data_IF_093560231245
#
_entry.id   IF_093560231245
#
_cell.length_a   1.000
_cell.length_b   1.000
_cell.length_c   1.000
_cell.angle_alpha   90.00
_cell.angle_beta   90.00
_cell.angle_gamma   90.00
#
_symmetry.space_group_name_H-M   'P 1'
#
loop_
_entity.id
_entity.type
_entity.pdbx_description
1 polymer ?
#
# COMPACT_ATOMS: atom_id res chain seq x y z
N UNK A 1 18.90 -38.27 -7.45
CA UNK A 1 17.98 -37.46 -6.88
C UNK A 1 16.71 -38.39 -6.05
N UNK A 2 16.61 -38.63 -4.92
CA UNK A 2 15.47 -39.17 -5.19
C UNK A 2 14.28 -38.03 -4.53
N UNK A 3 12.83 -38.68 -5.06
CA UNK A 3 12.09 -38.00 -5.67
C UNK A 3 11.76 -37.20 -4.25
N UNK A 4 11.72 -37.65 -3.10
CA UNK A 4 11.37 -36.86 -1.91
C UNK A 4 12.12 -35.66 -1.47
N UNK A 5 13.34 -36.00 -2.22
CA UNK A 5 14.24 -34.48 -1.45
C UNK A 5 14.12 -33.72 -2.51
N UNK A 6 13.55 -33.69 -3.72
CA UNK A 6 13.21 -32.71 -4.55
C UNK A 6 12.04 -32.36 -4.33
N UNK A 7 10.71 -33.18 -3.81
CA UNK A 7 9.63 -32.03 -3.46
C UNK A 7 9.94 -31.61 -1.93
N UNK A 8 10.67 -32.14 -0.80
CA UNK A 8 11.01 -31.12 0.37
C UNK A 8 11.87 -29.88 -0.52
N UNK A 9 12.32 -29.59 -1.18
CA UNK A 9 13.07 -28.69 -1.72
C UNK A 9 11.84 -27.72 -2.59
N UNK A 10 11.17 -28.18 -3.13
CA UNK A 10 10.05 -27.37 -3.10
C UNK A 10 8.83 -26.69 -3.02
N UNK A 11 8.78 -27.72 -1.34
CA UNK A 11 7.74 -27.11 -0.83
C UNK A 11 8.86 -26.22 0.63
N UNK A 12 9.99 -26.31 0.40
CA UNK A 12 10.81 -25.22 1.61
C UNK A 12 10.39 -23.65 0.82
N UNK A 13 11.05 -24.34 -0.92
CA UNK A 13 10.85 -23.01 -1.61
C UNK A 13 10.36 -22.01 -1.95
N UNK A 14 8.68 -23.00 -1.94
CA UNK A 14 7.47 -22.27 -2.30
C UNK A 14 7.28 -21.31 -0.37
N UNK A 15 7.51 -22.36 0.59
CA UNK A 15 7.31 -21.23 2.20
C UNK A 15 8.13 -20.66 2.22
N UNK A 16 9.45 -20.23 1.38
CA UNK A 16 10.56 -19.00 1.75
C UNK A 16 9.63 -17.97 0.87
N UNK A 17 9.41 -18.55 -0.39
CA UNK A 17 8.67 -17.51 -1.50
C UNK A 17 7.49 -16.72 -0.90
N UNK A 18 6.22 -17.62 -0.36
CA UNK A 18 5.08 -17.19 0.07
C UNK A 18 5.55 -16.44 1.96
N UNK A 19 6.08 -16.41 2.57
CA UNK A 19 6.45 -15.42 3.72
C UNK A 19 7.31 -14.14 3.31
N UNK A 20 8.32 -14.43 2.81
CA UNK A 20 8.70 -13.08 1.70
C UNK A 20 8.21 -12.04 1.43
N UNK A 21 7.08 -12.66 0.26
CA UNK A 21 5.71 -11.90 -0.23
C UNK A 21 4.74 -11.10 1.14
N UNK A 22 4.48 -11.84 1.81
CA UNK A 22 4.02 -11.31 3.28
C UNK A 22 4.70 -10.29 4.28
N UNK A 23 6.31 -10.63 4.18
CA UNK A 23 6.72 -9.30 4.79
C UNK A 23 7.01 -8.33 4.04
N UNK A 24 7.48 -8.67 2.36
CA UNK A 24 7.25 -7.16 1.98
C UNK A 24 5.88 -6.70 1.45
N UNK A 25 4.35 -6.96 1.31
CA UNK A 25 3.60 -6.33 1.71
C UNK A 25 3.24 -5.98 2.82
N UNK A 26 3.71 -6.40 3.93
CA UNK A 26 3.93 -5.73 5.09
C UNK A 26 4.59 -4.39 5.26
N UNK A 27 5.76 -4.42 5.19
CA UNK A 27 6.45 -3.44 4.86
C UNK A 27 6.22 -2.11 4.20
N UNK A 28 5.54 -2.36 3.15
CA UNK A 28 5.06 -1.40 1.92
C UNK A 28 3.49 -0.50 2.58
N UNK A 29 2.68 -1.60 3.38
CA UNK A 29 1.77 -0.94 3.94
C UNK A 29 2.23 -0.07 5.51
N UNK A 30 3.29 -0.67 5.70
CA UNK A 30 3.71 -0.10 7.06
C UNK A 30 4.23 1.65 6.53
N UNK A 31 5.03 1.82 5.74
CA UNK A 31 5.70 2.83 4.66
C UNK A 31 4.75 3.35 4.02
N UNK A 32 3.91 3.21 3.31
CA UNK A 32 2.33 4.08 2.77
C UNK A 32 2.10 4.69 3.75
N UNK A 33 1.36 4.08 4.55
CA UNK A 33 1.15 4.71 5.79
C UNK A 33 1.12 6.21 6.76
N UNK A 34 2.78 5.73 6.76
CA UNK A 34 3.91 6.85 7.28
C UNK A 34 3.85 8.13 6.70
N UNK A 35 4.07 7.37 5.58
CA UNK A 35 4.01 9.07 4.38
C UNK A 35 2.60 9.36 4.37
N UNK A 36 1.93 8.86 4.60
CA UNK A 36 0.16 9.36 4.31
C UNK A 36 -0.16 10.65 5.61
N UNK A 37 -0.06 10.09 6.86
CA UNK A 37 0.49 10.21 7.76
C UNK A 37 1.07 11.64 8.23
N UNK A 38 2.48 11.27 7.31
CA UNK A 38 3.35 12.56 7.40
C UNK A 38 3.00 14.03 6.68
N UNK A 39 2.21 13.78 5.34
CA UNK A 39 1.53 14.73 4.49
C UNK A 39 0.42 15.07 5.60
N UNK A 40 -0.48 14.39 6.05
CA UNK A 40 -1.56 14.89 6.94
C UNK A 40 -1.56 15.80 7.70
N UNK A 41 -0.01 15.40 8.58
CA UNK A 41 0.42 15.97 9.77
C UNK A 41 0.63 17.36 9.53
N UNK A 42 1.97 17.65 7.92
CA UNK A 42 2.21 18.72 7.33
C UNK A 42 0.66 19.81 7.14
N UNK A 43 0.01 19.28 7.02
CA UNK A 43 -1.64 19.85 6.22
C UNK A 43 -2.00 20.39 7.79
N UNK A 44 -2.31 19.72 8.77
CA UNK A 44 -2.88 20.09 9.92
C UNK A 44 -1.99 21.14 10.54
N UNK A 45 -0.70 21.34 10.35
CA UNK A 45 0.22 22.63 10.75
C UNK A 45 -0.07 23.25 9.93
N UNK A 46 -0.57 23.75 8.81
CA UNK A 46 -0.94 24.82 8.08
C UNK A 46 0.21 24.32 7.07
N UNK A 47 1.37 23.79 7.34
CA UNK A 47 2.49 23.56 6.11
C UNK A 47 2.13 22.88 4.63
N UNK A 48 1.81 24.26 3.43
CA UNK A 48 0.64 23.64 2.85
C UNK A 48 1.71 23.18 1.71
N UNK A 49 2.59 23.83 1.27
CA UNK A 49 3.36 23.77 0.43
C UNK A 49 4.46 22.35 0.24
N UNK A 50 5.13 21.85 2.21
CA UNK A 50 5.75 20.72 2.43
C UNK A 50 4.43 19.63 1.96
N UNK A 51 2.46 19.69 2.42
CA UNK A 51 1.98 18.80 2.23
C UNK A 51 1.79 18.42 0.88
N UNK A 52 2.09 19.56 -0.11
CA UNK A 52 2.02 19.28 -1.30
C UNK A 52 3.23 18.18 -1.98
N UNK A 53 4.31 18.58 -1.83
CA UNK A 53 5.55 17.89 -1.65
C UNK A 53 5.37 16.14 -1.24
N UNK A 54 4.61 16.14 0.12
CA UNK A 54 4.80 14.48 0.36
C UNK A 54 3.79 14.04 -0.56
N UNK A 55 2.34 14.99 -1.17
CA UNK A 55 1.82 14.32 -1.73
C UNK A 55 2.16 13.78 -3.21
N UNK A 56 3.23 14.40 -3.87
CA UNK A 56 3.90 14.42 -5.39
C UNK A 56 5.12 12.81 -5.21
N UNK A 57 5.88 13.10 -3.27
CA UNK A 57 6.41 11.76 -3.01
C UNK A 57 5.11 10.27 -3.10
N UNK A 58 4.46 10.61 -2.04
CA UNK A 58 3.56 9.55 -2.19
C UNK A 58 3.33 8.83 -3.48
N UNK A 59 3.09 9.43 -4.60
CA UNK A 59 2.21 8.94 -5.76
C UNK A 59 3.65 8.12 -6.40
N UNK A 60 4.85 8.78 -6.12
CA UNK A 60 6.11 8.11 -6.90
C UNK A 60 6.18 7.15 -5.73
N UNK A 61 6.22 6.76 -4.63
CA UNK A 61 6.60 5.68 -4.32
C UNK A 61 5.55 4.66 -4.64
N UNK A 62 3.91 4.92 -4.84
CA UNK A 62 3.24 3.94 -5.16
C UNK A 62 3.03 3.27 -6.63
N UNK A 63 3.75 4.40 -7.58
CA UNK A 63 4.15 4.11 -8.68
C UNK A 63 5.48 3.25 -8.81
N UNK A 64 6.27 3.01 -7.70
CA UNK A 64 7.21 1.91 -7.74
C UNK A 64 6.99 0.92 -7.07
N UNK A 65 5.83 0.65 -6.36
CA UNK A 65 5.29 -0.59 -5.38
C UNK A 65 4.07 -1.01 -6.46
N UNK A 66 3.58 -0.41 -7.32
CA UNK A 66 2.04 -0.49 -7.44
C UNK A 66 2.42 -1.67 -9.01
N UNK A 67 3.45 -1.91 -9.84
CA UNK A 67 3.59 -2.86 -10.86
C UNK A 67 4.33 -4.06 -9.90
N UNK A 68 5.12 -3.91 -8.76
CA UNK A 68 5.19 -5.47 -7.82
C UNK A 68 3.66 -5.87 -7.57
N UNK A 69 3.24 -5.45 -6.93
CA UNK A 69 1.12 -5.90 -6.36
C UNK A 69 0.39 -5.93 -7.27
N UNK A 70 0.53 -5.48 -8.34
CA UNK A 70 -0.39 -6.06 -9.72
C UNK A 70 -0.18 -7.47 -10.26
N UNK A 71 1.27 -7.85 -9.25
CA UNK A 71 1.12 -9.43 -9.74
C UNK A 71 0.42 -10.80 -9.15
N UNK A 72 0.00 -10.09 -7.91
CA UNK A 72 -0.87 -10.81 -6.67
C UNK A 72 -1.89 -10.12 -6.08
N UNK A 73 -2.36 -8.87 -6.00
CA UNK A 73 -3.29 -8.20 -5.85
C UNK A 73 -4.08 -7.93 -7.05
N UNK A 74 -5.62 -7.95 -6.47
CA UNK A 74 -6.85 -7.10 -8.19
C UNK A 74 -6.25 -5.79 -8.30
N UNK A 75 -6.41 -5.76 -9.57
CA UNK A 75 -6.11 -4.25 -10.26
C UNK A 75 -6.91 -3.65 -10.18
N UNK A 76 -8.42 -3.94 -10.05
CA UNK A 76 -9.21 -2.94 -9.50
C UNK A 76 -9.16 -2.26 -7.46
N UNK A 77 -8.62 -2.83 -7.08
CA UNK A 77 -8.17 -2.64 -5.80
C UNK A 77 -6.79 -1.65 -6.05
N UNK A 78 -6.03 -1.77 -6.25
CA UNK A 78 -4.80 -1.10 -6.68
C UNK A 78 -5.19 0.00 -7.91
N UNK A 79 -5.93 0.01 -8.60
CA UNK A 79 -6.59 0.94 -9.45
C UNK A 79 -7.36 2.51 -8.65
N UNK A 80 -7.93 1.78 -7.83
CA UNK A 80 -8.66 2.74 -6.64
C UNK A 80 -7.90 3.49 -5.49
N UNK A 81 -7.14 2.65 -5.31
CA UNK A 81 -5.88 3.21 -4.38
C UNK A 81 -5.01 4.33 -5.17
N UNK A 82 -4.53 3.43 -6.31
CA UNK A 82 -3.81 4.70 -7.50
C UNK A 82 -4.40 6.09 -7.39
N UNK A 83 -6.27 6.01 -7.84
CA UNK A 83 -6.99 7.26 -8.28
C UNK A 83 -6.51 8.49 -6.68
N UNK A 84 -7.13 7.45 -5.43
CA UNK A 84 -7.23 8.13 -3.97
C UNK A 84 -5.68 8.91 -4.19
N UNK A 85 -4.70 8.24 -4.29
CA UNK A 85 -3.26 8.72 -4.25
C UNK A 85 -3.46 10.09 -5.20
N UNK A 86 -3.82 10.22 -6.42
CA UNK A 86 -3.95 10.92 -7.46
C UNK A 86 -4.63 12.17 -6.91
N UNK A 87 -5.66 12.17 -6.67
CA UNK A 87 -6.18 13.34 -5.92
C UNK A 87 -5.74 14.38 -4.58
N UNK A 88 -4.85 13.74 -3.85
CA UNK A 88 -3.80 13.80 -2.60
C UNK A 88 -3.54 15.28 -2.99
N UNK A 89 -2.65 15.46 -3.44
CA UNK A 89 -1.77 17.05 -4.34
C UNK A 89 -3.18 17.97 -4.53
N UNK A 90 -4.36 17.36 -5.18
CA UNK A 90 -5.21 18.66 -5.83
C UNK A 90 -5.95 19.10 -4.51
N UNK A 91 -6.40 18.16 -4.04
CA UNK A 91 -6.99 18.41 -2.40
C UNK A 91 -6.26 19.22 -1.97
N UNK A 92 -5.45 18.97 -1.32
CA UNK A 92 -3.65 20.12 -0.22
C UNK A 92 -3.73 21.16 -1.05
N UNK A 93 -3.76 21.50 -2.37
CA UNK A 93 -3.64 22.97 -3.03
C UNK A 93 -4.82 23.96 -3.22
N UNK A 94 -6.04 23.18 -3.55
CA UNK A 94 -7.42 23.89 -4.26
C UNK A 94 -8.22 23.89 -2.97
N UNK A 95 -7.68 22.64 -2.55
CA UNK A 95 -9.63 22.40 -1.11
C UNK A 95 -9.02 22.38 0.07
N UNK A 96 -9.89 22.56 1.08
CA UNK A 96 -9.52 22.59 2.36
C UNK A 96 -8.57 21.34 2.94
N UNK A 97 -7.96 21.57 4.12
CA UNK A 97 -7.14 20.29 4.96
C UNK A 97 -8.20 19.45 4.96
N UNK A 98 -9.34 19.80 5.62
CA UNK A 98 -10.13 18.59 6.04
C UNK A 98 -10.78 17.61 5.05
N UNK A 99 -10.76 17.82 4.22
CA UNK A 99 -11.25 16.91 3.09
C UNK A 99 -9.66 16.80 2.39
N UNK A 100 -8.85 16.89 2.38
CA UNK A 100 -7.39 16.51 2.48
C UNK A 100 -7.09 15.22 3.21
N UNK A 101 -7.29 15.65 4.77
CA UNK A 101 -7.16 13.98 5.46
C UNK A 101 -7.87 12.82 5.62
N UNK A 102 -9.58 13.39 5.00
CA UNK A 102 -10.49 12.74 4.92
C UNK A 102 -9.65 11.42 4.10
N UNK A 103 -9.50 12.00 2.58
CA UNK A 103 -8.59 11.01 1.61
C UNK A 103 -7.60 10.28 1.96
N UNK A 104 -6.91 11.17 2.84
CA UNK A 104 -5.37 10.28 3.25
C UNK A 104 -5.94 9.20 4.30
N UNK A 105 -7.27 9.21 5.21
CA UNK A 105 -7.65 8.30 6.10
C UNK A 105 -8.68 7.45 4.95
N UNK A 106 -9.26 7.21 3.84
CA UNK A 106 -9.82 6.37 2.70
C UNK A 106 -8.83 5.71 2.67
N UNK A 107 -7.60 6.11 1.86
CA UNK A 107 -6.42 6.24 1.33
C UNK A 107 -5.90 5.04 2.14
N UNK A 108 -5.67 4.90 3.43
CA UNK A 108 -4.60 4.37 4.67
C UNK A 108 -5.71 2.79 5.01
N UNK A 109 -7.05 2.81 4.83
CA UNK A 109 -8.03 2.09 5.28
C UNK A 109 -8.19 0.93 4.10
N UNK A 110 -8.13 1.53 2.36
CA UNK A 110 -8.13 1.15 1.79
C UNK A 110 -6.81 0.36 1.55
N UNK A 111 -5.59 0.39 1.69
CA UNK A 111 -4.30 -0.19 1.94
C UNK A 111 -4.32 -1.25 3.23
N UNK A 112 -5.11 -0.99 3.99
CA UNK A 112 -5.34 -2.13 5.23
C UNK A 112 -6.09 -3.19 4.67
N UNK A 113 -7.33 -2.52 4.43
CA UNK A 113 -8.22 -3.66 3.57
C UNK A 113 -7.31 -4.58 2.28
N UNK A 114 -6.19 -4.35 1.36
CA UNK A 114 -5.64 -4.83 0.85
C UNK A 114 -5.28 -5.85 1.47
N UNK A 115 -4.43 -4.96 2.53
CA UNK A 115 -3.34 -5.85 3.40
C UNK A 115 -4.21 -7.15 4.00
N UNK A 116 -5.17 -7.12 4.72
CA UNK A 116 -6.09 -8.12 5.33
C UNK A 116 -6.28 -9.28 4.56
N UNK A 117 -6.23 -8.53 3.52
CA UNK A 117 -7.07 -10.00 2.20
C UNK A 117 -6.09 -10.94 1.98
N UNK A 118 -4.93 -10.41 1.70
CA UNK A 118 -3.68 -11.24 2.03
C UNK A 118 -3.08 -11.97 2.86
N UNK A 119 -3.65 -11.84 3.84
CA UNK A 119 -3.26 -12.99 4.47
C UNK A 119 -4.12 -13.84 4.80
N UNK A 120 -2.97 -15.45 5.10
CA UNK A 120 -3.82 -16.60 4.98
C UNK A 120 -4.38 -16.76 6.23
N UNK A 121 -5.60 -16.43 6.64
CA UNK A 121 -6.39 -16.47 7.72
C UNK A 121 -7.40 -17.40 6.77
N UNK A 122 -7.89 -18.08 8.01
CA UNK A 122 -9.45 -18.39 7.74
C UNK A 122 -10.76 -17.67 6.40
N UNK A 123 -10.99 -16.70 7.39
CA UNK A 123 -11.78 -15.20 6.34
C UNK A 123 -11.65 -15.35 5.23
N UNK A 124 -10.20 -15.43 4.42
CA UNK A 124 -9.63 -15.33 3.41
C UNK A 124 -9.31 -16.77 2.36
N UNK A 125 -9.70 -17.59 2.88
CA UNK A 125 -9.00 -18.72 2.25
C UNK A 125 -10.63 -19.85 2.13
N UNK A 126 -12.13 -19.15 2.88
CA UNK A 126 -12.82 -20.09 2.95
C UNK A 126 -14.21 -19.05 2.37
#
# INVERSE_FOLDING_TARGET
>A
MNRAVIISVLFILVAMLSTMGIMNTYHMKTQMKEYLMAAEQAAIQGDIEKAVKESENIQKKWDEKEKWLLLYVKHNEIDTINQSISELKFLIQYQDTAEFCSKINETITMIEHVWESELPIFKNIL
#
